data_IF_510452046028
#
_entry.id   IF_510452046028
#
_cell.length_a   1.000
_cell.length_b   1.000
_cell.length_c   1.000
_cell.angle_alpha   90.00
_cell.angle_beta   90.00
_cell.angle_gamma   90.00
#
_symmetry.space_group_name_H-M   'P 1'
#
loop_
_entity.id
_entity.type
_entity.pdbx_description
1 polymer ?
#
# COMPACT_ATOMS: atom_id res chain seq x y z
N UNK A 1 -22.05 -0.62 -13.90
CA UNK A 1 -21.60 0.64 -13.31
C UNK A 1 -20.66 1.05 -13.51
N UNK A 2 -20.58 2.62 -13.92
CA UNK A 2 -19.12 3.28 -14.78
C UNK A 2 -18.86 4.57 -13.65
N UNK A 3 -17.68 4.56 -13.54
CA UNK A 3 -16.99 5.62 -12.62
C UNK A 3 -16.01 6.03 -14.00
N UNK A 4 -15.89 7.84 -13.92
CA UNK A 4 -14.76 8.14 -14.63
C UNK A 4 -13.46 8.73 -13.94
N UNK A 5 -12.45 8.03 -15.11
CA UNK A 5 -11.41 7.94 -14.56
C UNK A 5 -11.08 9.47 -13.81
N UNK A 6 -10.59 9.79 -13.01
CA UNK A 6 -10.02 11.11 -12.66
C UNK A 6 -10.68 11.86 -11.57
N UNK A 7 -12.33 10.92 -11.12
CA UNK A 7 -13.03 11.06 -10.21
C UNK A 7 -12.35 11.09 -8.40
N UNK A 8 -12.43 12.12 -7.77
CA UNK A 8 -11.89 11.94 -6.69
C UNK A 8 -12.54 11.07 -5.54
N UNK A 9 -13.32 10.18 -5.93
CA UNK A 9 -14.25 9.66 -4.80
C UNK A 9 -13.69 8.00 -5.36
N UNK A 10 -12.94 8.10 -6.67
CA UNK A 10 -12.92 6.49 -7.43
C UNK A 10 -11.94 5.74 -6.49
N UNK A 11 -11.56 5.97 -5.90
CA UNK A 11 -10.51 4.83 -5.15
C UNK A 11 -11.18 4.50 -3.69
N UNK A 12 -12.03 5.17 -3.03
CA UNK A 12 -12.94 4.66 -1.94
C UNK A 12 -13.87 3.83 -2.76
N UNK A 13 -14.70 4.08 -3.83
CA UNK A 13 -15.55 3.39 -4.61
C UNK A 13 -15.05 1.65 -4.87
N UNK A 14 -13.76 1.86 -5.08
CA UNK A 14 -13.11 0.39 -5.90
C UNK A 14 -12.78 -0.56 -4.78
N UNK A 15 -12.00 0.94 -3.44
CA UNK A 15 -12.10 -0.26 -2.31
C UNK A 15 -13.44 -0.86 -1.46
N UNK A 16 -14.79 -0.92 -2.16
CA UNK A 16 -15.09 -1.43 -1.37
C UNK A 16 -15.84 -2.84 -2.49
N UNK A 17 -15.02 -2.91 -3.50
CA UNK A 17 -15.45 -4.03 -4.10
C UNK A 17 -14.00 -5.04 -4.02
N UNK A 18 -12.82 -4.22 -3.71
CA UNK A 18 -11.50 -5.04 -2.96
C UNK A 18 -11.72 -5.73 -1.88
N UNK A 19 -12.16 -4.80 -0.69
CA UNK A 19 -12.76 -5.86 0.69
C UNK A 19 -13.82 -6.77 0.41
N UNK A 20 -14.51 -6.56 -0.42
CA UNK A 20 -15.47 -7.55 -0.51
C UNK A 20 -14.70 -8.43 -1.27
N UNK A 21 -14.12 -8.80 -2.26
CA UNK A 21 -12.55 -9.51 -2.92
C UNK A 21 -12.11 -10.24 -1.78
N UNK A 22 -11.14 -9.55 -0.86
CA UNK A 22 -10.38 -9.97 0.02
C UNK A 22 -11.93 -10.59 1.32
N UNK A 23 -12.16 -10.64 1.33
CA UNK A 23 -13.52 -11.25 2.45
C UNK A 23 -13.73 -12.46 1.78
N UNK A 24 -14.16 -12.27 0.71
CA UNK A 24 -14.42 -13.88 0.08
C UNK A 24 -13.18 -14.83 0.30
N UNK A 25 -12.05 -14.05 -0.09
CA UNK A 25 -10.73 -15.30 0.09
C UNK A 25 -10.60 -15.39 1.36
N UNK A 26 -10.74 -15.06 2.71
CA UNK A 26 -10.31 -15.16 3.95
C UNK A 26 -11.29 -15.85 4.27
N UNK A 27 -11.97 -16.32 3.79
CA UNK A 27 -13.44 -17.41 4.44
C UNK A 27 -13.16 -19.00 3.63
N UNK A 28 -12.06 -18.81 2.71
CA UNK A 28 -11.59 -20.24 1.74
C UNK A 28 -10.28 -20.24 2.70
N UNK A 29 -9.97 -21.84 2.49
CA UNK A 29 -8.64 -22.43 2.82
C UNK A 29 -8.92 -23.42 1.55
N UNK A 30 -7.35 -24.07 1.76
CA UNK A 30 -7.00 -25.67 0.81
C UNK A 30 -8.21 -26.78 1.26
N UNK A 31 -8.75 -26.89 2.00
CA UNK A 31 -9.71 -27.53 2.51
C UNK A 31 -11.17 -27.31 1.91
N UNK A 32 -11.68 -26.48 2.03
CA UNK A 32 -13.04 -25.27 1.46
C UNK A 32 -12.90 -25.75 0.19
N UNK A 33 -11.71 -25.48 -0.16
CA UNK A 33 -11.83 -25.03 -2.30
C UNK A 33 -11.80 -26.45 -2.50
N UNK A 34 -10.92 -27.99 -2.05
CA UNK A 34 -10.80 -28.94 -2.42
C UNK A 34 -12.19 -30.22 -2.07
N UNK A 35 -12.83 -29.32 -1.60
CA UNK A 35 -14.22 -30.17 -1.03
C UNK A 35 -13.72 -31.22 0.41
N UNK A 36 -12.98 -30.87 0.81
CA UNK A 36 -11.74 -31.91 2.05
C UNK A 36 -11.12 -32.81 1.76
N UNK A 37 -10.78 -33.00 0.10
CA UNK A 37 -9.57 -33.58 0.26
C UNK A 37 -7.84 -32.95 0.30
N UNK A 38 -8.22 -31.95 0.69
CA UNK A 38 -6.60 -31.29 1.73
C UNK A 38 -7.17 -31.07 2.61
N UNK A 39 -6.23 -31.39 3.96
CA UNK A 39 -6.46 -31.48 5.45
C UNK A 39 -6.36 -29.88 6.11
N UNK A 40 -5.93 -29.21 5.43
CA UNK A 40 -5.72 -27.94 5.56
C UNK A 40 -6.77 -26.72 5.36
N UNK A 41 -6.96 -26.69 6.45
CA UNK A 41 -8.41 -25.92 7.12
C UNK A 41 -8.18 -24.49 7.26
N UNK A 42 -7.08 -23.97 7.57
CA UNK A 42 -6.52 -22.63 7.84
C UNK A 42 -6.54 -21.90 6.80
N UNK A 43 -7.56 -20.53 7.03
CA UNK A 43 -8.10 -19.79 6.27
C UNK A 43 -6.92 -19.00 5.61
N UNK A 44 -7.19 -18.41 4.21
CA UNK A 44 -5.86 -17.81 3.49
C UNK A 44 -5.39 -16.46 4.49
N UNK A 45 -4.52 -15.88 4.29
CA UNK A 45 -4.35 -14.63 4.87
C UNK A 45 -5.00 -13.41 3.79
N UNK A 46 -5.34 -11.97 4.45
CA UNK A 46 -5.62 -11.63 3.61
C UNK A 46 -4.96 -9.96 3.52
N UNK A 47 -5.00 -9.58 2.38
CA UNK A 47 -4.52 -7.91 2.80
C UNK A 47 -4.58 -7.44 1.00
N UNK A 48 -5.60 -5.84 1.48
CA UNK A 48 -5.68 -5.47 -0.25
C UNK A 48 -5.65 -3.87 0.46
N UNK A 49 -5.18 -3.04 -0.57
CA UNK A 49 -5.33 -1.62 -0.48
C UNK A 49 -6.12 -1.32 -1.79
N UNK A 50 -7.02 -1.14 -1.93
CA UNK A 50 -7.91 -0.88 -2.97
C UNK A 50 -8.58 -1.44 -4.39
N UNK A 51 -7.63 -1.73 -4.64
CA UNK A 51 -7.62 -2.38 -6.05
C UNK A 51 -6.44 -3.89 -6.17
N UNK A 52 -5.20 -3.45 -5.05
CA UNK A 52 -4.08 -4.23 -4.83
C UNK A 52 -4.93 -5.50 -4.00
N UNK A 53 -4.46 -6.36 -4.64
CA UNK A 53 -4.32 -7.54 -3.48
C UNK A 53 -2.74 -8.23 -3.39
N UNK A 54 -2.85 -8.11 -1.93
CA UNK A 54 -1.46 -8.60 -1.72
C UNK A 54 -1.71 -9.83 -0.95
N UNK A 55 -1.03 -11.42 -1.86
CA UNK A 55 -1.14 -12.52 -0.76
C UNK A 55 0.33 -12.87 0.03
N UNK A 56 0.09 -14.09 1.05
CA UNK A 56 1.25 -14.05 1.67
C UNK A 56 0.88 -15.18 2.29
N UNK A 57 1.56 -16.46 1.61
CA UNK A 57 0.75 -18.08 2.39
C UNK A 57 2.57 -18.55 2.69
N UNK A 58 2.06 -19.84 3.10
CA UNK A 58 2.71 -20.27 3.77
C UNK A 58 3.10 -21.77 2.02
N UNK A 59 4.33 -21.58 1.82
CA UNK A 59 4.56 -22.92 0.61
C UNK A 59 4.47 -24.34 0.75
N UNK A 60 2.96 -24.82 1.42
CA UNK A 60 2.24 -26.12 1.69
C UNK A 60 1.65 -26.59 0.87
N UNK A 61 1.22 -27.97 0.44
CA UNK A 61 1.34 -28.85 -0.55
C UNK A 61 -0.43 -28.42 -0.99
N UNK A 62 -0.66 -27.35 -2.42
CA UNK A 62 -1.62 -27.52 -2.67
C UNK A 62 -2.10 -25.60 -2.15
N UNK A 63 -1.63 -25.08 -1.43
CA UNK A 63 -1.74 -23.95 -0.25
C UNK A 63 -1.80 -22.71 -1.33
N UNK A 64 -0.54 -22.36 -2.05
CA UNK A 64 -0.24 -21.15 -2.95
C UNK A 64 -1.37 -21.27 -4.53
N UNK A 65 -1.01 -22.55 -5.09
CA UNK A 65 -2.42 -22.79 -5.62
C UNK A 65 -4.23 -22.52 -5.29
N UNK A 66 -4.31 -23.00 -4.38
CA UNK A 66 -5.62 -23.12 -3.94
C UNK A 66 -6.02 -21.15 -3.50
N UNK A 67 -5.11 -20.34 -2.64
CA UNK A 67 -5.32 -19.64 -2.59
C UNK A 67 -5.00 -18.46 -3.58
N UNK A 68 -4.82 -19.07 -5.00
CA UNK A 68 -4.51 -18.04 -6.30
C UNK A 68 -5.74 -18.74 -7.10
N UNK A 69 -6.30 -19.73 -6.75
CA UNK A 69 -7.70 -19.82 -7.25
C UNK A 69 -8.78 -18.93 -6.42
N UNK A 70 -8.62 -19.30 -5.13
CA UNK A 70 -9.60 -18.31 -4.30
C UNK A 70 -10.09 -16.89 -5.12
N UNK A 71 -8.90 -15.98 -5.24
CA UNK A 71 -8.80 -14.91 -5.85
C UNK A 71 -9.37 -14.53 -6.81
N UNK A 72 -8.74 -15.44 -7.80
CA UNK A 72 -9.68 -15.35 -9.50
C UNK A 72 -11.27 -15.07 -8.50
N UNK A 73 -11.63 -16.59 -8.20
CA UNK A 73 -12.81 -17.06 -8.26
C UNK A 73 -13.80 -15.49 -7.81
N UNK A 74 -13.19 -15.50 -6.53
CA UNK A 74 -13.48 -13.81 -5.98
C UNK A 74 -13.45 -13.00 -6.57
N UNK A 75 -12.70 -12.69 -7.42
CA UNK A 75 -12.62 -11.52 -7.79
C UNK A 75 -13.96 -11.57 -9.35
N UNK A 76 -13.64 -12.61 -10.08
CA UNK A 76 -15.10 -13.16 -10.88
C UNK A 76 -16.72 -13.23 -10.51
N UNK A 77 -16.57 -13.41 -9.04
CA UNK A 77 -17.75 -13.53 -8.15
C UNK A 77 -18.63 -11.88 -8.42
N UNK A 78 -17.26 -10.84 -7.68
CA UNK A 78 -17.38 -9.67 -7.35
C UNK A 78 -17.23 -8.68 -8.46
N UNK A 79 -16.75 -8.83 -9.65
CA UNK A 79 -16.59 -7.79 -11.03
C UNK A 79 -16.60 -8.48 -12.13
N UNK A 80 -17.00 -9.54 -12.08
CA UNK A 80 -17.85 -10.51 -13.04
C UNK A 80 -16.50 -11.21 -13.71
N UNK A 81 -16.84 -12.53 -14.92
CA UNK A 81 -16.40 -13.11 -15.30
C UNK A 81 -15.37 -12.80 -16.41
N UNK A 82 -15.14 -11.51 -16.58
CA UNK A 82 -13.84 -10.76 -18.06
C UNK A 82 -13.22 -10.24 -16.60
N UNK A 83 -13.06 -10.03 -15.80
CA UNK A 83 -12.45 -9.04 -14.94
C UNK A 83 -10.80 -9.75 -14.37
N UNK A 84 -11.19 -11.06 -14.99
CA UNK A 84 -9.28 -10.95 -14.61
C UNK A 84 -8.85 -10.68 -15.64
N UNK A 85 -7.10 -9.64 -15.25
CA UNK A 85 -5.90 -9.61 -15.84
C UNK A 85 -5.06 -10.73 -15.57
N UNK A 86 -4.85 -11.72 -16.72
CA UNK A 86 -3.98 -12.64 -16.36
C UNK A 86 -2.34 -11.90 -16.38
N UNK A 87 -2.22 -11.12 -16.79
CA UNK A 87 -0.84 -9.95 -17.50
C UNK A 87 -0.21 -8.89 -15.59
N UNK A 88 -1.73 -8.96 -15.06
CA UNK A 88 -1.50 -8.17 -13.23
C UNK A 88 -1.24 -9.37 -12.25
N UNK A 89 -1.53 -10.83 -12.35
CA UNK A 89 -0.88 -11.42 -11.41
C UNK A 89 0.45 -11.62 -11.49
N UNK A 90 0.96 -11.49 -10.43
CA UNK A 90 3.01 -11.93 -10.10
C UNK A 90 2.89 -13.30 -10.31
N UNK A 91 3.98 -14.02 -10.18
CA UNK A 91 4.01 -15.27 -9.92
C UNK A 91 4.37 -15.31 -8.25
N UNK A 92 4.45 -16.46 -7.26
CA UNK A 92 4.86 -16.66 -6.19
C UNK A 92 6.48 -16.29 -5.88
N UNK A 93 6.72 -15.54 -4.74
CA UNK A 93 8.64 -15.22 -4.52
C UNK A 93 8.19 -15.15 -3.10
N UNK A 94 9.78 -15.30 -2.65
CA UNK A 94 10.31 -14.90 -1.43
C UNK A 94 10.00 -13.80 -0.96
N UNK A 95 10.36 -12.94 -2.04
CA UNK A 95 10.38 -11.31 -2.22
C UNK A 95 9.55 -10.77 -3.06
N UNK A 96 8.72 -9.52 -2.82
CA UNK A 96 8.05 -8.75 -3.87
C UNK A 96 8.04 -7.22 -3.41
N UNK A 97 7.40 -6.70 -4.40
CA UNK A 97 7.69 -5.55 -4.55
C UNK A 97 6.29 -5.02 -4.17
N UNK A 98 5.68 -4.20 -3.39
CA UNK A 98 3.90 -4.52 -3.32
C UNK A 98 3.59 -2.79 -2.36
N UNK A 99 2.86 -2.45 -2.54
CA UNK A 99 2.37 -0.81 -2.18
C UNK A 99 4.01 0.05 -2.23
N UNK A 100 4.86 -0.41 -3.24
CA UNK A 100 6.24 0.00 -3.28
C UNK A 100 6.73 0.15 -2.07
N UNK A 101 6.84 -0.89 -1.37
CA UNK A 101 7.48 -1.24 -0.50
C UNK A 101 8.04 -3.12 -0.70
N UNK A 102 9.22 -2.96 -0.55
CA UNK A 102 9.92 -4.25 -0.76
C UNK A 102 9.97 -5.19 0.46
N UNK A 103 9.34 -6.58 0.09
CA UNK A 103 8.96 -7.88 1.00
C UNK A 103 10.22 -8.53 1.09
N UNK A 104 10.66 -9.00 2.15
CA UNK A 104 11.38 -10.47 2.04
C UNK A 104 11.07 -11.34 2.85
N UNK A 105 10.39 -12.36 2.76
CA UNK A 105 9.90 -13.08 4.22
C UNK A 105 11.27 -13.97 4.22
N UNK A 106 12.05 -14.43 3.58
CA UNK A 106 13.15 -15.47 4.15
C UNK A 106 14.31 -14.38 5.06
N UNK A 107 14.46 -13.78 4.83
CA UNK A 107 14.85 -12.04 5.83
C UNK A 107 13.97 -11.55 7.02
N UNK A 108 12.57 -11.74 6.92
CA UNK A 108 11.62 -10.95 7.36
C UNK A 108 11.98 -9.81 7.35
N UNK A 109 12.00 -8.82 6.66
CA UNK A 109 12.21 -7.71 5.88
C UNK A 109 11.44 -6.95 5.80
N UNK A 110 11.20 -5.40 5.54
CA UNK A 110 10.34 -4.85 4.83
C UNK A 110 10.93 -3.62 4.45
N UNK A 111 11.19 -3.07 3.69
CA UNK A 111 12.37 -2.37 3.46
C UNK A 111 11.57 -1.01 2.26
N UNK A 112 12.04 -0.01 2.07
CA UNK A 112 12.19 1.16 1.32
C UNK A 112 12.74 0.79 0.01
N UNK A 113 12.05 0.73 -1.43
CA UNK A 113 13.23 0.89 -2.67
C UNK A 113 13.87 1.90 -2.01
N UNK A 114 15.13 2.12 -3.17
CA UNK A 114 16.63 2.81 -2.67
C UNK A 114 15.91 4.21 -3.44
N UNK A 115 15.10 4.23 -4.54
CA UNK A 115 14.77 5.17 -5.62
C UNK A 115 13.74 6.05 -4.71
N UNK A 116 12.88 5.47 -3.74
CA UNK A 116 11.78 5.80 -3.12
C UNK A 116 12.30 7.04 -1.72
N UNK A 117 13.66 6.28 -0.99
CA UNK A 117 14.59 7.22 -0.46
C UNK A 117 14.77 8.25 -0.97
N UNK A 118 15.90 7.74 -2.24
CA UNK A 118 16.38 9.08 -2.93
C UNK A 118 15.34 10.54 -2.96
N UNK A 119 14.02 9.81 -3.30
CA UNK A 119 12.88 10.73 -3.72
C UNK A 119 12.57 11.81 -2.22
N UNK A 120 12.82 11.34 -1.13
CA UNK A 120 12.17 11.64 0.23
C UNK A 120 13.66 12.55 0.37
N UNK A 121 14.66 12.24 0.41
CA UNK A 121 16.04 12.74 0.47
C UNK A 121 16.23 14.33 -0.12
N UNK A 122 15.42 14.15 -1.53
CA UNK A 122 15.52 15.11 -2.43
C UNK A 122 14.35 16.11 -2.27
N UNK A 123 13.59 15.80 -2.08
CA UNK A 123 12.62 16.71 -1.17
C UNK A 123 12.77 17.30 -0.03
N UNK A 124 13.29 16.56 0.95
CA UNK A 124 13.91 16.86 2.27
C UNK A 124 14.92 18.54 1.84
N UNK A 125 16.21 18.16 1.29
CA UNK A 125 17.15 18.69 1.00
C UNK A 125 16.78 20.05 -0.15
N UNK A 126 15.67 19.99 -0.73
CA UNK A 126 14.95 20.95 -1.87
C UNK A 126 14.27 22.20 -0.66
N UNK A 127 13.55 21.40 0.20
CA UNK A 127 12.56 22.03 1.75
C UNK A 127 13.69 23.04 2.20
N UNK A 128 14.94 22.03 2.80
CA UNK A 128 15.91 22.66 3.43
C UNK A 128 16.69 24.13 3.12
N UNK A 129 16.64 23.74 1.45
CA UNK A 129 17.84 25.02 1.05
C UNK A 129 16.81 26.15 0.10
N UNK A 130 15.53 25.87 0.31
CA UNK A 130 14.12 26.79 -0.17
C UNK A 130 13.95 27.94 0.70
N UNK A 131 13.84 29.32 0.44
CA UNK A 131 13.45 30.17 1.10
C UNK A 131 12.10 29.70 1.94
N UNK A 132 10.94 29.95 0.43
CA UNK A 132 9.38 29.71 1.10
C UNK A 132 9.40 28.03 0.15
N UNK A 133 7.88 27.67 1.11
CA UNK A 133 7.74 26.46 0.36
C UNK A 133 6.21 26.42 0.06
N UNK A 134 6.17 26.07 -1.42
CA UNK A 134 4.71 26.11 -2.03
C UNK A 134 4.24 25.05 -0.96
N UNK A 135 2.53 25.22 -1.11
CA UNK A 135 1.92 24.16 -0.24
C UNK A 135 1.67 22.62 -0.80
N UNK A 136 2.04 22.76 -2.58
CA UNK A 136 2.36 21.29 -3.26
C UNK A 136 3.29 20.64 -3.01
N UNK A 137 4.56 21.63 -2.51
CA UNK A 137 5.84 20.67 -2.50
C UNK A 137 6.02 20.53 -0.45
N UNK A 138 5.61 21.14 -0.26
CA UNK A 138 5.07 21.03 1.19
C UNK A 138 4.24 19.18 1.10
N UNK A 139 3.14 19.23 0.56
CA UNK A 139 2.42 17.92 0.23
C UNK A 139 2.82 16.94 -0.51
N UNK A 140 3.61 17.44 -1.05
CA UNK A 140 4.46 16.02 -2.04
C UNK A 140 5.73 15.70 -0.80
N UNK A 141 6.28 16.26 0.15
CA UNK A 141 7.10 16.05 0.89
C UNK A 141 6.72 15.28 2.31
N UNK A 142 5.26 15.86 2.45
CA UNK A 142 4.39 15.00 3.54
C UNK A 142 4.35 13.49 3.02
N UNK A 143 3.82 13.46 2.00
CA UNK A 143 3.51 12.41 1.51
C UNK A 143 4.84 11.24 1.73
N UNK A 144 5.52 11.55 1.12
CA UNK A 144 7.12 10.57 0.60
C UNK A 144 7.47 10.43 2.58
N UNK A 145 7.21 11.59 3.51
CA UNK A 145 7.55 11.19 4.93
C UNK A 145 6.61 10.15 5.49
N UNK A 146 4.90 10.25 5.01
CA UNK A 146 4.46 9.37 5.83
C UNK A 146 4.77 8.01 5.09
N UNK A 147 5.27 7.94 3.66
CA UNK A 147 5.53 6.31 3.64
C UNK A 147 6.92 6.43 4.18
N UNK A 148 7.91 7.09 4.11
CA UNK A 148 9.19 6.33 5.09
C UNK A 148 8.61 6.51 6.37
N UNK A 149 7.75 6.67 7.09
CA UNK A 149 7.52 6.14 8.50
C UNK A 149 6.94 4.92 8.78
N UNK A 150 6.58 4.13 7.57
CA UNK A 150 6.22 2.62 7.59
C UNK A 150 7.03 1.84 7.75
N UNK A 151 8.29 2.04 7.30
CA UNK A 151 9.64 1.34 7.74
C UNK A 151 10.69 2.14 8.53
N UNK A 152 10.71 3.10 9.18
CA UNK A 152 11.17 3.88 10.11
C UNK A 152 10.50 4.51 11.32
N UNK A 153 9.85 3.64 12.44
CA UNK A 153 8.49 4.61 13.26
C UNK A 153 9.51 5.62 13.93
N UNK A 154 10.99 5.90 13.71
CA UNK A 154 11.72 6.76 14.46
C UNK A 154 11.33 8.24 14.14
N UNK A 155 10.66 7.98 12.28
CA UNK A 155 10.49 9.08 12.23
C UNK A 155 8.91 9.94 12.29
N UNK A 156 7.97 9.35 12.84
CA UNK A 156 6.90 9.27 13.11
C UNK A 156 6.90 10.91 14.20
N UNK A 157 7.49 10.86 15.51
CA UNK A 157 7.36 11.98 15.90
C UNK A 157 7.86 13.58 15.31
N UNK A 158 8.75 13.50 14.21
CA UNK A 158 8.93 14.12 13.44
C UNK A 158 7.93 14.48 12.70
N UNK A 159 7.63 13.57 11.59
CA UNK A 159 6.23 13.92 11.12
C UNK A 159 5.18 14.23 11.67
N UNK A 160 5.12 14.33 12.70
CA UNK A 160 3.42 14.68 13.86
C UNK A 160 3.74 16.26 13.57
N UNK A 161 5.22 16.55 14.07
CA UNK A 161 5.63 17.74 14.76
C UNK A 161 5.52 18.85 13.71
N UNK A 162 5.71 17.98 12.13
CA UNK A 162 5.96 18.71 10.97
C UNK A 162 4.58 19.19 10.68
N UNK A 163 3.81 18.42 10.88
CA UNK A 163 2.25 18.08 10.37
C UNK A 163 1.74 19.53 11.45
N UNK A 164 1.93 19.81 12.01
CA UNK A 164 1.19 20.51 13.15
C UNK A 164 1.79 21.49 12.69
N UNK A 165 2.92 22.24 12.87
CA UNK A 165 3.48 23.68 11.73
C UNK A 165 2.78 23.96 10.82
N UNK A 166 2.92 22.82 9.38
CA UNK A 166 2.22 22.81 8.16
C UNK A 166 0.82 23.60 8.28
N UNK A 167 0.23 23.26 9.05
CA UNK A 167 -1.07 23.12 9.54
C UNK A 167 -1.68 24.43 10.16
N UNK A 168 -0.59 25.63 10.44
CA UNK A 168 -0.54 26.70 11.04
C UNK A 168 -1.35 27.52 9.87
N UNK A 169 -2.09 28.50 9.60
CA UNK A 169 -2.83 29.30 8.60
C UNK A 169 -1.48 30.68 8.41
N UNK A 170 -0.13 30.82 7.43
CA UNK A 170 0.16 31.86 7.11
C UNK A 170 -0.56 32.56 5.83
N UNK A 171 -0.69 33.93 5.54
CA UNK A 171 -1.08 34.87 5.04
C UNK A 171 -0.88 34.94 3.77
N UNK A 172 0.08 34.18 3.10
CA UNK A 172 0.56 34.24 1.79
C UNK A 172 0.69 32.72 0.92
N UNK A 173 0.39 31.58 1.71
CA UNK A 173 0.22 30.60 0.99
C UNK A 173 1.79 29.86 0.89
N UNK A 174 2.58 30.83 1.68
CA UNK A 174 4.46 29.99 1.31
C UNK A 174 4.52 30.00 3.04
N UNK A 175 5.44 28.96 2.79
CA UNK A 175 5.76 28.55 4.33
C UNK A 175 7.21 28.60 4.56
N UNK A 176 7.65 29.73 5.67
CA UNK A 176 9.01 29.42 5.97
C UNK A 176 9.58 28.20 5.93
N UNK A 177 10.66 27.96 4.92
CA UNK A 177 11.61 26.40 5.07
C UNK A 177 12.25 26.42 6.82
N UNK A 178 12.76 27.71 7.25
CA UNK A 178 13.47 27.43 8.68
C UNK A 178 12.10 27.46 10.06
N UNK A 179 11.12 27.63 9.61
CA UNK A 179 9.91 27.28 10.98
C UNK A 179 9.84 26.40 10.83
N UNK A 180 9.79 25.50 9.38
CA UNK A 180 9.55 23.89 9.66
C UNK A 180 10.57 23.06 10.28
N UNK A 181 11.77 23.62 9.97
CA UNK A 181 13.07 22.21 10.11
C UNK A 181 13.35 22.74 11.68
N UNK A 182 13.29 23.91 12.27
CA UNK A 182 13.99 24.31 13.75
C UNK A 182 13.53 23.58 14.72
N UNK A 183 14.67 22.03 14.73
CA UNK A 183 14.08 22.28 16.40
C UNK A 183 15.75 22.13 16.85
N UNK A 184 15.82 23.32 17.38
CA UNK A 184 16.49 23.56 19.39
C UNK A 184 15.76 23.83 20.04
#
# INVERSE_FOLDING_TARGET
MSARFGWSGLPTYYGAFGGAISWLVSRESPHSLTRGENVDAEPFFRYEWVDDHVLVEADTPGRLSAVSAALRLAVMAVLGPRSINKKKFSEWSTTAEALGLEFDTDKRTLSMPATKILKAQTRVNSLEHGKDVRRHELECFLGSLRHVSTCLRSVRPFFQRFIRRASVPHDAGRYPSQMLFDST
#
